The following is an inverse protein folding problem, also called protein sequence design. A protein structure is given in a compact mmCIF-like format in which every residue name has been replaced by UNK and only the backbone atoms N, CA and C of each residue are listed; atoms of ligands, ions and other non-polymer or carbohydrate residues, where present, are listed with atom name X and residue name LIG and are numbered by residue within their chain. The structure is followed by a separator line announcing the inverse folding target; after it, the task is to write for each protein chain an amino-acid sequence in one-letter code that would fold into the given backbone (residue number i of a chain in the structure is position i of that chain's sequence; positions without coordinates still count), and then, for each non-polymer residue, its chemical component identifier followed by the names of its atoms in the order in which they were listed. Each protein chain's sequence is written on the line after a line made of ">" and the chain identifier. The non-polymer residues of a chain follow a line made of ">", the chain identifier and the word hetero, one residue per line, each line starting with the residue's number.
data_IF_345656939005
#
_entry.id   IF_345656939005
#
_cell.length_a   1.000
_cell.length_b   1.000
_cell.length_c   1.000
_cell.angle_alpha   90.00
_cell.angle_beta   90.00
_cell.angle_gamma   90.00
#
_symmetry.space_group_name_H-M   'P 1'
#
loop_
_entity.id
_entity.type
_entity.pdbx_description
1 polymer ?
#
# COMPACT_ATOMS: atom_id res chain seq x y z
N UNK A 1 -13.23 21.47 -8.12
CA UNK A 1 -11.79 21.99 -7.76
C UNK A 1 -10.69 22.08 -9.08
N UNK A 2 -10.91 23.26 -9.78
CA UNK A 2 -9.70 23.28 -10.49
C UNK A 2 -8.57 22.98 -10.29
N UNK A 3 -7.39 22.39 -11.53
CA UNK A 3 -5.97 21.73 -11.22
C UNK A 3 -5.26 22.64 -10.41
N UNK A 4 -5.63 24.10 -10.03
CA UNK A 4 -5.15 24.96 -9.53
C UNK A 4 -5.23 25.95 -8.14
N UNK A 5 -5.80 25.17 -7.45
CA UNK A 5 -5.57 25.54 -5.70
C UNK A 5 -4.68 24.76 -5.36
N UNK A 6 -3.87 25.79 -3.82
CA UNK A 6 -3.51 24.94 -3.41
C UNK A 6 -3.71 25.32 -1.53
N UNK A 7 -3.72 23.61 -0.59
CA UNK A 7 -4.16 23.75 0.02
C UNK A 7 -3.67 24.72 1.39
N UNK A 8 -4.80 25.71 2.35
CA UNK A 8 -3.88 26.21 2.59
C UNK A 8 -3.17 25.37 4.00
N UNK A 9 -2.97 24.83 4.46
CA UNK A 9 -2.33 23.77 5.32
C UNK A 9 -0.63 23.77 4.80
N UNK A 10 -0.81 23.70 3.44
CA UNK A 10 0.27 23.65 2.83
C UNK A 10 1.19 24.85 2.62
N UNK A 11 0.10 26.49 2.54
CA UNK A 11 0.75 27.42 2.64
C UNK A 11 1.10 27.99 4.24
N UNK A 12 0.37 27.44 4.99
CA UNK A 12 1.09 27.44 6.43
C UNK A 12 2.19 26.73 6.70
N UNK A 13 2.44 25.43 6.00
CA UNK A 13 3.82 25.23 6.10
C UNK A 13 4.55 26.03 5.80
N UNK A 14 4.56 26.36 4.48
CA UNK A 14 5.64 26.92 3.86
C UNK A 14 6.11 28.63 4.50
N UNK A 15 4.75 29.16 4.64
CA UNK A 15 4.93 30.33 6.09
C UNK A 15 5.54 30.22 7.11
N UNK A 16 6.13 29.24 7.83
CA UNK A 16 6.69 28.45 9.01
C UNK A 16 7.92 28.01 8.50
N UNK A 17 8.28 27.98 7.06
CA UNK A 17 9.40 27.10 6.54
C UNK A 17 10.70 29.00 6.62
N UNK A 18 12.10 28.28 6.91
CA UNK A 18 13.37 29.52 7.12
C UNK A 18 12.98 30.51 5.52
N UNK A 19 12.77 30.02 4.31
CA UNK A 19 12.94 31.06 3.42
C UNK A 19 11.32 31.27 2.20
N UNK A 20 10.74 31.39 3.27
CA UNK A 20 8.86 31.75 2.68
C UNK A 20 9.23 33.47 2.40
N UNK A 21 8.57 33.57 1.66
CA UNK A 21 8.04 34.86 0.88
C UNK A 21 6.71 35.31 1.11
N UNK A 22 6.31 36.12 2.41
CA UNK A 22 5.26 35.88 2.51
C UNK A 22 4.16 37.07 1.48
N UNK A 23 4.98 37.74 0.91
CA UNK A 23 4.41 38.72 0.14
C UNK A 23 3.82 38.49 -1.17
N UNK A 24 4.33 36.94 -1.48
CA UNK A 24 3.53 36.30 -3.05
C UNK A 24 2.19 35.81 -2.57
N UNK A 25 1.85 35.62 -1.10
CA UNK A 25 0.46 35.25 -0.88
C UNK A 25 -0.45 36.60 -1.23
N UNK A 26 0.09 38.21 -0.99
CA UNK A 26 -0.52 39.18 -1.43
C UNK A 26 -1.13 39.10 -2.87
N UNK A 27 -2.67 39.60 -3.10
CA UNK A 27 -3.12 39.53 -4.06
C UNK A 27 -3.99 38.08 -4.45
N UNK A 28 -3.32 37.14 -4.11
CA UNK A 28 -3.86 35.78 -4.03
C UNK A 28 -5.28 35.62 -3.06
N UNK A 29 -6.28 35.19 -4.06
CA UNK A 29 -7.62 34.72 -3.98
C UNK A 29 -7.34 32.92 -2.68
N UNK A 30 -8.72 33.82 -1.78
CA UNK A 30 -8.75 32.94 -0.26
C UNK A 30 -9.94 32.53 0.03
N UNK A 31 -9.92 31.09 -0.48
CA UNK A 31 -11.72 30.29 -0.53
C UNK A 31 -11.38 29.76 1.23
N UNK A 32 -12.24 30.66 2.29
CA UNK A 32 -12.27 30.03 3.82
C UNK A 32 -13.46 28.66 3.55
N UNK A 33 -14.17 28.62 2.77
CA UNK A 33 -15.40 27.76 3.18
C UNK A 33 -16.71 28.62 3.63
N UNK A 34 -16.93 29.45 4.12
CA UNK A 34 -17.44 30.37 4.47
C UNK A 34 -18.19 31.41 3.96
N UNK A 35 -17.28 32.08 2.53
CA UNK A 35 -17.68 32.87 2.34
C UNK A 35 -17.65 32.60 0.96
N UNK A 36 -19.47 33.57 -0.06
CA UNK A 36 -19.32 32.99 -1.50
C UNK A 36 -17.96 33.36 -2.59
N UNK A 37 -17.83 34.56 -2.37
CA UNK A 37 -16.38 34.86 -3.14
C UNK A 37 -15.52 34.67 -2.22
N UNK A 38 -13.82 34.68 -3.20
CA UNK A 38 -12.99 34.54 -3.33
C UNK A 38 -12.48 35.61 -2.59
N UNK A 39 -11.86 35.49 -1.33
CA UNK A 39 -11.09 36.80 -0.71
C UNK A 39 -9.92 36.85 -1.03
N UNK A 40 -9.77 38.40 -1.19
CA UNK A 40 -8.30 38.65 -1.57
C UNK A 40 -7.39 39.35 -0.39
N UNK A 41 -6.68 38.55 -0.76
CA UNK A 41 -5.22 38.66 0.59
C UNK A 41 -4.60 39.82 0.32
N UNK A 42 -4.26 41.07 1.29
CA UNK A 42 -4.05 41.88 1.22
C UNK A 42 -2.58 42.05 1.96
N UNK A 43 -2.06 41.49 3.03
CA UNK A 43 -1.39 41.81 3.72
C UNK A 43 -1.43 40.57 5.07
N UNK A 44 0.23 40.04 5.25
CA UNK A 44 0.36 38.83 5.55
C UNK A 44 1.72 39.39 6.80
N UNK A 45 1.26 39.70 8.03
CA UNK A 45 1.98 39.43 9.44
C UNK A 45 2.80 37.72 10.01
N UNK A 46 4.01 37.73 9.84
CA UNK A 46 4.50 36.76 10.08
C UNK A 46 4.52 36.76 11.29
N UNK A 47 4.92 37.88 12.37
CA UNK A 47 5.84 37.75 13.37
C UNK A 47 3.98 37.33 14.52
N UNK A 48 3.19 38.27 13.79
CA UNK A 48 1.80 37.91 14.35
C UNK A 48 1.08 36.88 14.21
N UNK A 49 1.31 35.99 12.92
CA UNK A 49 0.62 34.95 12.54
C UNK A 49 -0.62 35.30 11.55
N UNK A 50 -0.96 36.25 11.23
CA UNK A 50 -1.96 36.33 10.75
C UNK A 50 -2.07 36.83 9.52
N UNK A 51 -2.97 36.85 8.61
CA UNK A 51 -3.57 37.31 6.83
C UNK A 51 -4.13 37.85 7.44
N UNK A 52 -4.35 39.22 6.60
CA UNK A 52 -5.44 40.23 6.12
C UNK A 52 -5.88 40.25 4.97
N UNK A 53 -7.01 39.94 4.94
CA UNK A 53 -8.13 39.99 3.40
C UNK A 53 -9.33 40.90 3.39
N UNK A 54 -9.77 41.04 2.38
CA UNK A 54 -10.68 41.88 1.46
C UNK A 54 -12.00 40.93 1.69
N UNK A 55 -13.12 41.72 2.41
CA UNK A 55 -14.24 41.06 2.21
C UNK A 55 -15.00 42.68 1.29
N UNK A 56 -16.45 42.17 1.06
CA UNK A 56 -17.22 43.47 0.50
C UNK A 56 -17.87 44.55 1.21
N UNK A 57 -17.30 43.91 2.88
CA UNK A 57 -18.23 45.22 3.72
C UNK A 57 -16.70 45.70 4.32
N UNK A 58 -15.72 44.94 4.66
CA UNK A 58 -14.40 45.25 5.66
C UNK A 58 -13.21 44.57 4.83
N UNK A 59 -11.99 45.23 5.48
CA UNK A 59 -10.80 44.79 5.67
C UNK A 59 -10.82 43.55 6.93
N UNK A 60 -10.84 42.18 7.26
CA UNK A 60 -10.78 41.33 8.63
C UNK A 60 -9.19 40.41 8.18
N UNK A 61 -8.88 40.73 9.59
CA UNK A 61 -7.65 39.68 10.10
C UNK A 61 -7.83 38.59 10.73
N UNK A 62 -6.92 37.25 10.18
CA UNK A 62 -7.25 35.75 10.43
C UNK A 62 -5.84 35.63 10.88
N UNK A 63 -6.14 34.28 12.39
CA UNK A 63 -4.78 33.58 12.60
C UNK A 63 -4.03 32.94 11.04
N UNK A 64 -3.61 32.59 10.51
CA UNK A 64 -2.92 31.68 9.67
C UNK A 64 -3.49 30.10 10.04
N UNK A 65 -3.77 29.74 11.61
CA UNK A 65 -4.69 28.47 11.91
C UNK A 65 -6.25 28.27 10.90
N UNK A 66 -6.33 29.62 10.17
CA UNK A 66 -7.75 29.60 10.09
C UNK A 66 -7.65 29.53 8.66
N UNK A 67 -6.27 30.21 7.75
CA UNK A 67 -5.97 29.66 6.34
C UNK A 67 -5.52 28.04 6.30
N UNK A 68 -5.43 27.35 7.09
CA UNK A 68 -4.95 25.47 7.06
C UNK A 68 -6.82 25.08 6.94
N UNK A 69 -7.56 25.57 7.22
CA UNK A 69 -8.77 24.84 7.14
C UNK A 69 -9.43 25.09 5.77
N UNK A 70 -8.74 25.93 4.85
CA UNK A 70 -9.02 26.44 3.07
C UNK A 70 -8.43 26.52 2.07
N UNK A 71 -8.85 27.12 1.46
CA UNK A 71 -7.66 26.83 0.00
C UNK A 71 -7.15 28.02 -0.73
N UNK A 72 -6.83 28.15 -1.16
CA UNK A 72 -5.58 29.86 -2.07
C UNK A 72 -5.23 29.28 -3.56
N UNK A 73 -6.09 30.13 -4.10
CA UNK A 73 -5.88 30.00 -5.40
C UNK A 73 -4.83 30.94 -5.71
N UNK A 74 -3.31 30.21 -6.17
CA UNK A 74 -1.85 31.12 -6.04
C UNK A 74 -1.72 31.69 -6.91
N UNK A 75 -0.93 32.50 -6.64
CA UNK A 75 -0.17 33.11 -8.44
C UNK A 75 0.51 31.81 -8.58
N UNK A 76 1.24 32.33 -9.92
CA UNK A 76 2.24 30.86 -10.40
C UNK A 76 4.07 31.14 -9.14
N UNK A 77 4.09 32.19 -8.87
CA UNK A 77 5.16 32.50 -7.89
C UNK A 77 4.80 31.58 -6.62
N UNK A 78 3.82 31.93 -6.31
CA UNK A 78 3.68 31.72 -5.11
C UNK A 78 3.40 29.83 -4.68
N UNK A 79 3.24 29.18 -6.38
CA UNK A 79 2.79 28.17 -6.33
C UNK A 79 4.26 27.39 -6.48
N UNK A 80 5.20 28.21 -7.60
CA UNK A 80 6.58 27.33 -7.18
C UNK A 80 7.10 27.60 -6.23
N UNK A 81 7.07 28.98 -4.94
CA UNK A 81 7.41 28.57 -3.73
C UNK A 81 7.21 27.92 -2.85
N UNK A 82 5.45 27.60 -2.76
CA UNK A 82 5.00 26.57 -2.16
C UNK A 82 6.02 25.15 -2.29
N UNK A 83 5.86 24.90 -3.88
CA UNK A 83 6.19 23.47 -3.81
C UNK A 83 7.74 23.19 -3.82
N UNK A 84 8.79 24.61 -3.62
CA UNK A 84 9.90 24.79 -3.50
C UNK A 84 10.21 24.36 -2.09
N UNK A 85 10.03 25.09 -0.97
CA UNK A 85 9.82 24.56 0.33
C UNK A 85 9.68 23.12 0.66
N UNK A 86 8.28 22.08 -0.26
CA UNK A 86 8.88 20.89 0.13
C UNK A 86 9.75 20.12 0.40
N UNK A 87 10.24 19.46 1.44
CA UNK A 87 11.60 19.11 1.77
C UNK A 87 11.86 18.52 0.58
N UNK A 88 12.95 18.28 0.14
CA UNK A 88 13.21 17.26 -0.97
C UNK A 88 13.02 15.75 -0.59
N UNK A 89 13.38 15.16 0.68
CA UNK A 89 12.54 13.69 1.19
C UNK A 89 11.31 13.73 0.14
N UNK A 90 10.53 14.66 0.97
CA UNK A 90 9.18 14.84 0.65
C UNK A 90 8.63 14.72 -0.56
N UNK A 91 9.47 15.79 -1.12
CA UNK A 91 9.25 15.30 -2.89
C UNK A 91 9.55 14.05 -3.58
N UNK A 92 10.52 13.54 -3.03
CA UNK A 92 11.27 11.97 -3.52
C UNK A 92 9.78 11.26 -3.48
N UNK A 93 9.41 11.45 -1.98
CA UNK A 93 8.51 10.18 -1.61
C UNK A 93 7.00 10.32 -2.15
N UNK A 94 6.87 11.34 -2.73
CA UNK A 94 5.45 11.92 -3.20
C UNK A 94 5.49 11.41 -4.46
N UNK A 95 7.00 11.82 -5.48
CA UNK A 95 7.23 11.42 -6.82
C UNK A 95 7.29 10.10 -7.02
N UNK A 96 7.70 9.04 -5.99
CA UNK A 96 7.84 7.45 -5.95
C UNK A 96 6.68 7.06 -5.91
N UNK A 97 5.38 7.24 -4.54
CA UNK A 97 4.37 6.94 -4.51
C UNK A 97 3.56 7.16 -5.97
N UNK A 98 3.92 8.51 -6.62
CA UNK A 98 3.07 8.43 -7.95
C UNK A 98 3.13 7.60 -9.05
N UNK A 99 4.55 7.38 -8.96
CA UNK A 99 4.78 6.55 -9.92
C UNK A 99 4.14 4.58 -9.75
N UNK A 100 3.88 4.77 -8.23
CA UNK A 100 3.49 3.14 -8.38
C UNK A 100 2.36 2.99 -7.97
N UNK A 101 1.09 4.37 -8.09
CA UNK A 101 -0.29 4.08 -7.46
C UNK A 101 -1.20 3.46 -7.78
N UNK A 102 -1.11 3.12 -9.08
CA UNK A 102 -1.85 2.65 -10.30
C UNK A 102 -2.01 1.05 -9.96
N UNK A 103 -0.90 0.51 -9.62
CA UNK A 103 -0.49 -0.59 -8.92
C UNK A 103 -0.90 -0.74 -7.45
N UNK A 104 -0.47 0.04 -6.23
CA UNK A 104 -0.39 0.27 -5.35
C UNK A 104 -1.09 1.30 -4.94
N UNK A 105 -2.36 1.61 -4.33
CA UNK A 105 -3.04 2.51 -4.62
C UNK A 105 -3.19 3.26 -2.94
N UNK A 106 -2.70 2.50 -2.08
CA UNK A 106 -2.55 2.63 -0.81
C UNK A 106 -1.13 3.00 -0.28
N UNK A 107 -0.87 4.18 0.06
CA UNK A 107 0.89 4.79 0.35
C UNK A 107 1.25 3.26 1.86
N UNK A 108 2.62 2.86 1.09
CA UNK A 108 3.63 2.07 2.02
C UNK A 108 3.58 2.44 3.31
N UNK A 109 3.44 2.19 4.45
CA UNK A 109 3.69 2.71 5.91
C UNK A 109 5.11 3.35 6.03
N UNK A 110 6.22 2.59 5.34
CA UNK A 110 7.52 3.67 5.56
C UNK A 110 8.05 4.10 4.27
N UNK A 111 9.16 5.24 4.45
CA UNK A 111 9.99 5.22 3.33
C UNK A 111 10.28 4.06 2.73
N UNK A 112 11.05 3.16 3.48
CA UNK A 112 12.32 2.11 2.94
C UNK A 112 11.18 1.36 2.09
N UNK A 113 9.79 0.69 2.58
CA UNK A 113 8.58 -0.03 1.80
C UNK A 113 8.74 0.59 0.31
N UNK A 114 8.33 2.09 0.81
CA UNK A 114 7.48 2.57 -0.88
C UNK A 114 8.99 2.28 -2.10
N UNK A 115 10.43 2.57 -1.41
CA UNK A 115 11.24 2.91 -2.45
C UNK A 115 11.72 1.27 -2.47
N UNK A 116 11.32 0.15 -1.81
CA UNK A 116 11.65 -1.42 -2.21
C UNK A 116 10.62 -1.78 -3.64
N UNK A 117 9.23 -1.02 -2.73
CA UNK A 117 7.91 -1.61 -3.69
C UNK A 117 8.20 -0.81 -5.36
N UNK A 118 8.48 0.81 -5.34
CA UNK A 118 9.11 0.65 -6.58
C UNK A 118 10.11 -0.07 -7.28
N UNK A 119 11.14 0.05 -6.75
CA UNK A 119 11.80 -0.79 -7.37
C UNK A 119 11.33 -1.96 -8.26
N UNK A 120 10.31 -3.11 -7.02
CA UNK A 120 9.85 -3.93 -7.55
C UNK A 120 8.47 -3.81 -9.11
N UNK A 121 8.26 -2.65 -8.93
CA UNK A 121 6.78 -1.96 -9.96
C UNK A 121 7.90 -1.94 -11.58
N UNK A 122 9.07 -1.10 -10.93
CA UNK A 122 9.97 -1.01 -12.31
C UNK A 122 10.83 -2.02 -12.70
N UNK A 123 11.33 -2.97 -12.55
CA UNK A 123 11.40 -4.47 -12.36
C UNK A 123 10.47 -5.46 -13.25
N UNK A 124 9.40 -5.68 -12.62
CA UNK A 124 7.95 -6.04 -13.37
C UNK A 124 7.65 -4.89 -14.30
N UNK A 125 7.58 -4.23 -14.38
CA UNK A 125 7.74 -2.97 -15.84
C UNK A 125 8.44 -3.48 -16.84
N UNK A 126 9.55 -3.88 -16.38
CA UNK A 126 10.36 -4.02 -17.63
C UNK A 126 10.80 -5.63 -17.83
N UNK A 127 9.58 -6.60 -17.34
CA UNK A 127 10.07 -7.94 -17.50
C UNK A 127 11.25 -8.50 -16.79
N UNK A 128 11.65 -7.71 -15.44
CA UNK A 128 13.00 -8.54 -15.38
C UNK A 128 12.42 -9.37 -13.95
N UNK A 129 13.16 -10.26 -13.82
CA UNK A 129 13.25 -11.26 -12.58
C UNK A 129 14.61 -10.93 -11.90
N UNK A 130 14.35 -10.51 -10.44
CA UNK A 130 15.12 -9.82 -9.47
C UNK A 130 15.92 -11.36 -8.85
N UNK A 131 17.10 -11.96 -8.59
CA UNK A 131 17.41 -12.78 -7.17
C UNK A 131 16.59 -13.25 -6.47
N UNK A 132 16.78 -14.23 -5.57
CA UNK A 132 16.04 -14.98 -4.78
C UNK A 132 16.27 -13.84 -3.45
N UNK A 133 17.33 -13.47 -3.22
CA UNK A 133 17.06 -12.79 -2.18
C UNK A 133 16.19 -11.23 -1.99
N UNK A 134 16.81 -10.61 -3.45
CA UNK A 134 15.88 -9.55 -3.64
C UNK A 134 13.89 -9.94 -3.75
N UNK A 135 13.80 -11.00 -4.22
CA UNK A 135 12.44 -11.37 -4.16
C UNK A 135 12.07 -11.72 -3.09
N UNK A 136 12.49 -12.11 -1.63
CA UNK A 136 12.55 -12.11 -0.36
C UNK A 136 12.06 -10.54 0.31
N UNK A 137 12.92 -9.64 -0.41
CA UNK A 137 12.90 -8.38 0.44
C UNK A 137 11.41 -8.10 -0.20
N UNK A 138 11.39 -7.66 -1.68
CA UNK A 138 10.75 -7.13 -2.07
C UNK A 138 8.85 -7.75 -1.46
N UNK A 139 9.07 -9.01 -1.29
CA UNK A 139 7.51 -9.46 -0.83
C UNK A 139 7.32 -9.27 0.84
N UNK A 140 8.78 -9.17 1.25
CA UNK A 140 7.93 -8.73 2.42
C UNK A 140 7.51 -7.41 2.66
N UNK A 141 7.94 -6.20 1.80
CA UNK A 141 7.37 -5.03 1.93
C UNK A 141 6.13 -4.90 1.33
N UNK A 142 5.53 -5.43 0.46
CA UNK A 142 4.52 -5.72 -0.16
C UNK A 142 3.38 -5.99 0.76
N UNK A 143 3.94 -7.29 1.57
CA UNK A 143 3.03 -8.23 2.68
C UNK A 143 2.68 -7.10 3.80
N UNK A 144 3.99 -6.18 4.10
CA UNK A 144 3.51 -4.84 4.91
C UNK A 144 3.02 -4.06 4.87
N UNK A 145 3.05 -3.96 3.76
CA UNK A 145 1.90 -2.52 2.93
C UNK A 145 0.59 -3.04 2.65
N UNK A 146 0.78 -4.56 2.82
CA UNK A 146 -0.92 -4.95 2.30
C UNK A 146 -1.25 -4.85 0.80
N UNK A 147 -0.17 -4.87 -0.12
CA UNK A 147 -0.43 -4.53 -1.46
C UNK A 147 -0.28 -6.08 -2.22
N UNK A 148 -1.40 -6.52 -1.85
CA UNK A 148 -1.61 -8.21 -2.64
C UNK A 148 -1.88 -8.00 -3.86
N UNK A 149 -2.76 -7.54 -4.41
CA UNK A 149 -3.13 -7.40 -5.80
C UNK A 149 -1.45 -7.42 -6.57
N UNK A 150 -0.99 -6.03 -6.23
CA UNK A 150 0.58 -5.99 -6.60
C UNK A 150 1.44 -6.77 -6.96
N UNK A 151 1.33 -7.48 -5.75
CA UNK A 151 2.16 -8.98 -5.03
C UNK A 151 2.04 -9.87 -6.38
N UNK A 152 0.45 -10.39 -6.85
CA UNK A 152 -0.17 -10.72 -7.62
C UNK A 152 0.69 -10.80 -8.95
N UNK A 153 0.28 -9.98 -9.11
CA UNK A 153 0.94 -9.03 -10.06
C UNK A 153 2.84 -9.33 -10.76
N UNK A 154 3.69 -8.53 -9.71
CA UNK A 154 4.76 -8.92 -9.23
C UNK A 154 5.43 -10.60 -9.47
N UNK A 155 4.89 -10.99 -8.51
CA UNK A 155 4.96 -12.68 -8.69
C UNK A 155 4.46 -13.35 -9.57
N UNK A 156 3.73 -12.75 -10.48
CA UNK A 156 3.17 -13.72 -11.03
C UNK A 156 4.27 -13.27 -12.67
N UNK A 157 4.64 -12.21 -12.67
CA UNK A 157 5.63 -11.78 -13.80
C UNK A 157 7.29 -13.18 -13.54
N UNK A 158 7.29 -13.10 -12.08
CA UNK A 158 8.69 -13.76 -11.57
C UNK A 158 8.14 -15.24 -12.12
N UNK A 159 6.85 -15.83 -11.93
CA UNK A 159 6.40 -17.10 -12.80
C UNK A 159 6.36 -17.41 -14.39
N UNK A 160 6.03 -16.39 -14.59
CA UNK A 160 6.07 -16.30 -16.25
C UNK A 160 7.48 -16.44 -16.67
N UNK A 161 8.50 -15.97 -16.35
CA UNK A 161 9.62 -15.42 -16.40
C UNK A 161 10.50 -17.14 -16.42
N UNK A 162 10.00 -17.53 -15.58
CA UNK A 162 10.59 -18.73 -14.90
C UNK A 162 9.61 -20.27 -15.76
N UNK A 163 8.78 -20.09 -15.76
CA UNK A 163 8.18 -20.77 -17.48
C UNK A 163 8.96 -20.72 -18.45
N UNK A 164 9.02 -19.43 -19.15
CA UNK A 164 9.56 -19.70 -19.66
C UNK A 164 11.08 -20.08 -20.15
N UNK A 165 11.91 -19.76 -18.51
CA UNK A 165 13.48 -20.86 -18.88
C UNK A 165 13.42 -21.79 -18.24
N UNK A 166 12.08 -22.59 -18.45
CA UNK A 166 12.11 -24.24 -17.83
C UNK A 166 12.31 -24.25 -16.40
N UNK A 167 12.37 -23.91 -15.63
CA UNK A 167 12.69 -23.09 -14.12
C UNK A 167 11.90 -23.33 -13.82
N UNK A 168 10.04 -23.56 -13.64
CA UNK A 168 9.06 -23.01 -13.08
C UNK A 168 8.70 -25.03 -12.72
N UNK A 169 8.65 -24.87 -11.01
CA UNK A 169 8.11 -24.19 -10.02
C UNK A 169 9.30 -23.80 -9.35
N UNK A 170 9.68 -22.39 -9.01
CA UNK A 170 10.61 -21.91 -8.30
C UNK A 170 10.11 -22.03 -6.88
N UNK A 171 10.34 -22.66 -6.02
CA UNK A 171 9.72 -22.51 -4.85
C UNK A 171 9.50 -21.10 -4.00
N UNK A 172 10.35 -20.47 -3.61
CA UNK A 172 10.16 -19.04 -3.14
C UNK A 172 9.24 -18.47 -3.71
N UNK A 173 8.82 -18.58 -5.19
CA UNK A 173 8.28 -17.60 -6.23
C UNK A 173 6.92 -18.62 -5.89
N UNK A 174 6.80 -19.93 -5.79
CA UNK A 174 5.65 -20.19 -6.20
C UNK A 174 4.89 -19.79 -4.40
N UNK A 175 5.70 -19.80 -3.06
CA UNK A 175 5.14 -19.85 -2.16
C UNK A 175 4.90 -18.23 -1.85
N UNK A 176 5.61 -17.28 -2.95
CA UNK A 176 4.92 -15.94 -2.71
C UNK A 176 3.76 -15.56 -3.41
N UNK A 177 3.79 -16.35 -4.87
CA UNK A 177 2.71 -16.08 -5.51
C UNK A 177 1.49 -16.60 -4.79
N UNK A 178 1.16 -17.79 -4.56
CA UNK A 178 0.23 -18.36 -3.90
C UNK A 178 -0.06 -17.21 -2.29
N UNK A 179 0.41 -16.90 -1.79
CA UNK A 179 -0.08 -16.21 -0.91
C UNK A 179 -0.22 -15.02 -1.12
N UNK A 180 0.19 -14.36 -2.19
CA UNK A 180 -0.34 -12.47 -2.66
C UNK A 180 -1.68 -13.25 -3.35
N UNK A 181 -1.98 -14.45 -3.83
CA UNK A 181 -2.92 -14.97 -5.22
C UNK A 181 -4.22 -14.74 -3.71
N UNK A 182 -4.35 -15.69 -2.62
CA UNK A 182 -4.96 -15.85 -1.36
C UNK A 182 -5.59 -14.39 -0.58
N UNK A 183 -4.50 -13.75 -0.38
CA UNK A 183 -4.61 -12.37 0.80
C UNK A 183 -5.32 -11.76 -0.82
N UNK A 184 -4.94 -11.59 -1.53
CA UNK A 184 -5.91 -10.81 -2.51
C UNK A 184 -7.45 -11.42 -3.27
N UNK A 185 -7.76 -12.69 -2.29
CA UNK A 185 -9.30 -13.53 -2.67
C UNK A 185 -8.97 -14.33 -3.87
N UNK A 186 -7.70 -14.48 -4.21
CA UNK A 186 -7.86 -15.62 -4.89
C UNK A 186 -7.79 -16.89 -4.35
N UNK A 187 -8.37 -17.68 -3.56
CA UNK A 187 -7.86 -18.77 -3.21
C UNK A 187 -7.66 -20.11 -3.84
N UNK A 188 -8.61 -19.98 -4.96
CA UNK A 188 -8.52 -20.98 -6.02
C UNK A 188 -7.33 -20.75 -7.24
N UNK A 189 -6.59 -19.76 -7.21
CA UNK A 189 -5.50 -19.61 -7.88
C UNK A 189 -4.20 -20.12 -6.91
N UNK A 190 -4.19 -19.51 -5.70
CA UNK A 190 -3.49 -20.12 -4.78
C UNK A 190 -3.47 -21.65 -4.60
N UNK A 191 -4.28 -22.64 -4.69
CA UNK A 191 -4.35 -24.10 -4.62
C UNK A 191 -4.18 -24.03 -5.90
N UNK A 192 -3.93 -23.39 -6.90
CA UNK A 192 -3.49 -24.15 -8.06
C UNK A 192 -1.77 -23.91 -8.28
N UNK A 193 -1.17 -22.61 -7.63
CA UNK A 193 -0.30 -22.40 -7.62
C UNK A 193 0.85 -23.84 -6.64
N UNK A 194 0.37 -23.85 -5.50
CA UNK A 194 0.84 -25.26 -4.42
C UNK A 194 0.68 -26.37 -5.18
N UNK A 195 -0.63 -27.01 -5.55
CA UNK A 195 -0.17 -28.05 -6.53
C UNK A 195 0.66 -28.39 -7.71
N UNK A 196 1.04 -27.31 -8.59
CA UNK A 196 2.02 -27.06 -9.49
C UNK A 196 3.24 -27.77 -8.53
N UNK A 197 4.04 -26.77 -7.65
CA UNK A 197 4.41 -27.10 -6.76
C UNK A 197 5.18 -28.37 -5.99
N UNK A 198 3.79 -28.72 -5.34
CA UNK A 198 3.36 -30.25 -5.06
C UNK A 198 3.75 -31.02 -6.37
N UNK A 199 3.76 -30.90 -7.35
CA UNK A 199 3.96 -32.02 -8.75
C UNK A 199 5.07 -31.83 -9.11
N UNK A 200 5.83 -31.15 -8.89
CA UNK A 200 7.20 -30.94 -9.51
C UNK A 200 8.42 -31.10 -7.78
N UNK A 201 7.76 -31.97 -7.05
CA UNK A 201 8.73 -32.25 -6.07
C UNK A 201 10.25 -31.59 -5.83
N UNK A 202 9.77 -30.11 -5.37
CA UNK A 202 11.50 -29.55 -5.71
C UNK A 202 11.76 -30.08 -3.89
N UNK A 203 13.04 -30.13 -4.18
CA UNK A 203 13.80 -30.11 -2.63
C UNK A 203 13.59 -29.25 -1.48
N UNK A 204 12.24 -29.28 -0.41
CA UNK A 204 11.93 -28.00 0.43
C UNK A 204 12.31 -28.34 1.77
N UNK A 205 12.82 -27.67 2.63
CA UNK A 205 13.07 -27.27 3.81
C UNK A 205 11.98 -28.20 4.69
N UNK A 206 12.14 -28.98 5.73
CA UNK A 206 10.87 -29.14 6.65
C UNK A 206 10.27 -27.69 6.80
N UNK A 207 10.30 -26.73 7.36
CA UNK A 207 10.02 -25.18 7.42
C UNK A 207 8.95 -24.74 5.98
N UNK A 208 9.45 -25.32 4.98
CA UNK A 208 8.79 -24.83 3.62
C UNK A 208 7.68 -25.74 3.40
N UNK A 209 8.17 -26.91 3.99
CA UNK A 209 6.48 -28.02 3.85
C UNK A 209 5.52 -27.55 4.65
N UNK A 210 6.14 -27.18 5.67
CA UNK A 210 5.39 -26.71 6.42
C UNK A 210 4.06 -25.86 6.46
N UNK A 211 5.24 -24.65 5.92
CA UNK A 211 4.61 -23.37 5.22
C UNK A 211 3.28 -23.63 4.17
N UNK A 212 3.66 -24.41 3.31
CA UNK A 212 2.80 -24.87 2.28
C UNK A 212 1.97 -25.52 2.59
N UNK A 213 1.94 -26.40 3.50
CA UNK A 213 0.22 -27.13 3.98
C UNK A 213 -0.16 -26.22 4.85
N UNK A 214 0.27 -25.12 5.47
CA UNK A 214 -0.83 -23.66 6.44
C UNK A 214 -1.18 -23.31 5.27
N UNK A 215 -0.93 -22.41 4.20
CA UNK A 215 -1.49 -22.01 3.22
C UNK A 215 -1.83 -22.77 2.58
N UNK A 216 -2.33 -24.36 1.83
CA UNK A 216 -3.20 -25.03 1.28
C UNK A 216 -4.21 -24.98 2.46
N UNK A 217 -4.18 -25.35 3.66
CA UNK A 217 -5.15 -25.30 4.41
C UNK A 217 -5.65 -24.35 4.42
N UNK A 218 -5.07 -22.97 4.41
CA UNK A 218 -5.95 -21.71 4.80
C UNK A 218 -6.60 -21.38 3.49
N UNK A 219 -6.45 -21.55 2.63
CA UNK A 219 -7.15 -21.74 0.95
C UNK A 219 -8.35 -22.34 1.27
N UNK A 220 -7.86 -23.86 1.59
CA UNK A 220 -9.63 -24.50 1.33
C UNK A 220 -10.15 -23.78 2.83
N UNK A 221 -9.79 -23.33 3.82
CA UNK A 221 -10.89 -22.72 4.73
C UNK A 221 -11.19 -21.83 3.64
N UNK A 222 -10.84 -20.91 3.67
CA UNK A 222 -11.51 -19.49 2.78
C UNK A 222 -12.44 -19.66 1.27
N UNK A 223 -12.08 -21.14 1.00
CA UNK A 223 -13.35 -21.78 -0.06
C UNK A 223 -14.29 -22.44 0.34
N UNK A 224 -14.02 -23.36 1.78
CA UNK A 224 -15.33 -23.50 2.80
C UNK A 224 -16.28 -22.09 2.94
N UNK A 225 -15.88 -21.34 3.57
CA UNK A 225 -16.27 -20.34 3.67
C UNK A 225 -17.34 -19.78 2.77
N UNK A 226 -16.32 -19.31 1.53
CA UNK A 226 -16.82 -18.48 0.65
C UNK A 226 -18.20 -19.37 -0.51
N UNK A 227 -17.87 -20.80 -0.66
CA UNK A 227 -18.66 -21.84 -1.01
C UNK A 227 -20.00 -22.43 -0.17
N UNK A 228 -20.66 -22.17 0.48
CA UNK A 228 -21.73 -22.66 1.12
C UNK A 228 -21.62 -23.64 2.41
N UNK A 229 -19.93 -23.56 3.05
CA UNK A 229 -19.58 -24.45 3.88
C UNK A 229 -19.55 -26.09 3.40
N UNK A 230 -19.09 -26.18 2.34
CA UNK A 230 -18.37 -27.43 1.65
C UNK A 230 -17.17 -28.27 2.60
N UNK A 231 -18.01 -29.36 2.80
CA UNK A 231 -17.63 -30.40 3.61
C UNK A 231 -16.04 -30.93 3.12
N UNK A 232 -15.82 -31.09 2.01
CA UNK A 232 -15.19 -31.45 1.29
C UNK A 232 -13.90 -30.25 1.46
N UNK A 233 -13.88 -28.98 1.57
CA UNK A 233 -13.06 -28.60 1.78
C UNK A 233 -12.56 -28.16 3.21
N UNK A 234 -13.23 -28.69 4.25
CA UNK A 234 -12.67 -28.41 5.31
C UNK A 234 -12.43 -29.19 5.62
N UNK A 235 -12.14 -30.72 5.54
CA UNK A 235 -11.80 -31.86 5.84
C UNK A 235 -10.61 -31.45 4.69
N UNK A 236 -10.32 -31.26 3.60
CA UNK A 236 -8.83 -30.69 3.35
C UNK A 236 -8.53 -29.79 4.06
N UNK A 237 -8.87 -28.50 4.40
CA UNK A 237 -8.37 -28.15 5.21
C UNK A 237 -7.69 -28.52 7.10
N UNK A 238 -8.40 -29.54 7.71
CA UNK A 238 -7.77 -30.39 8.46
C UNK A 238 -6.53 -31.49 8.17
N UNK A 239 -6.84 -31.69 7.35
CA UNK A 239 -6.02 -32.55 6.96
C UNK A 239 -4.09 -31.91 6.61
N UNK A 240 -4.64 -30.84 5.76
CA UNK A 240 -3.21 -29.74 5.53
C UNK A 240 -2.68 -29.09 6.92
N UNK A 241 -3.57 -28.58 8.01
CA UNK A 241 -3.12 -28.52 9.39
C UNK A 241 -2.16 -29.51 9.99
N UNK A 242 -2.93 -30.48 10.01
CA UNK A 242 -2.31 -32.12 10.72
C UNK A 242 -1.33 -31.76 10.08
N UNK A 243 -1.02 -31.84 8.57
CA UNK A 243 0.37 -31.70 8.06
C UNK A 243 1.43 -31.06 8.68
N UNK A 244 0.99 -29.82 8.74
CA UNK A 244 1.75 -28.35 8.88
C UNK A 244 2.16 -28.93 10.65
N UNK A 245 1.44 -29.43 11.45
CA UNK A 245 1.73 -29.19 12.48
C UNK A 245 2.57 -30.63 13.08
N UNK A 246 2.38 -31.77 12.37
CA UNK A 246 3.13 -32.50 12.48
C UNK A 246 4.46 -32.54 12.05
N UNK A 247 5.36 -31.20 11.43
CA UNK A 247 6.26 -30.98 11.13
C UNK A 247 6.79 -29.99 11.64
N UNK A 248 5.64 -28.82 12.17
CA UNK A 248 6.77 -28.04 13.08
C UNK A 248 5.32 -27.84 13.90
N UNK A 249 5.47 -28.13 15.55
CA UNK A 249 4.18 -28.15 16.18
C UNK A 249 4.02 -26.71 16.92
N UNK A 250 5.38 -25.97 16.84
CA UNK A 250 5.53 -24.77 17.68
C UNK A 250 4.85 -23.58 16.47
N UNK A 251 4.84 -23.60 15.47
CA UNK A 251 4.27 -22.85 14.82
C UNK A 251 3.17 -22.27 14.57
N UNK A 252 3.12 -20.68 14.59
CA UNK A 252 1.91 -19.73 15.15
C UNK A 252 0.68 -19.58 14.17
N UNK A 253 1.43 -20.12 12.80
CA UNK A 253 0.33 -19.53 11.89
C UNK A 253 -0.30 -21.48 11.29
N UNK A 254 0.16 -21.93 11.58
CA UNK A 254 0.12 -23.40 11.69
C UNK A 254 -1.33 -23.61 12.86
N UNK A 255 -0.43 -22.92 14.02
CA UNK A 255 -1.77 -23.63 15.33
C UNK A 255 -2.98 -22.02 15.46
N UNK A 256 -2.78 -20.71 14.69
CA UNK A 256 -3.88 -19.74 14.20
C UNK A 256 -4.90 -20.29 13.31
N UNK A 257 -3.92 -21.79 12.16
CA UNK A 257 -5.31 -22.39 11.43
C UNK A 257 -5.96 -22.89 12.00
N UNK A 258 -5.38 -23.82 12.45
CA UNK A 258 -6.15 -24.86 13.88
C UNK A 258 -6.99 -24.40 14.59
N UNK A 259 -6.91 -23.03 15.16
CA UNK A 259 -7.94 -22.42 15.79
C UNK A 259 -9.36 -21.98 15.43
N UNK A 260 -8.93 -21.45 13.72
CA UNK A 260 -9.71 -20.69 13.13
C UNK A 260 -10.53 -22.03 12.29
N UNK A 261 -10.08 -23.50 12.04
CA UNK A 261 -10.75 -24.68 11.99
C UNK A 261 -11.75 -25.24 12.90
N UNK A 262 -11.19 -25.20 14.02
CA UNK A 262 -12.21 -25.65 14.81
C UNK A 262 -13.27 -24.23 15.14
N UNK A 263 -13.24 -23.17 15.09
CA UNK A 263 -14.63 -22.34 15.67
C UNK A 263 -14.85 -22.64 13.76
N UNK A 264 -15.09 -23.03 12.86
CA UNK A 264 -15.48 -23.15 11.46
C UNK A 264 -16.40 -24.67 11.43
N UNK A 265 -15.83 -25.26 12.24
CA UNK A 265 -16.48 -26.84 12.45
C UNK A 265 -18.17 -26.45 13.49
N UNK A 266 -19.04 -27.18 12.46
CA UNK A 266 -20.24 -26.71 13.17
C UNK A 266 -20.51 -27.30 15.02
N UNK A 267 -21.05 -26.72 15.97
CA UNK A 267 -21.08 -26.88 17.24
C UNK A 267 -22.25 -28.59 16.80
N UNK A 268 -22.41 -29.64 17.03
CA UNK A 268 -23.22 -30.53 16.99
C UNK A 268 -24.44 -30.16 18.39
N UNK A 269 -25.80 -30.00 17.50
CA UNK A 269 -27.11 -29.83 17.77
C UNK A 269 -27.08 -30.62 19.69
#
# INVERSE_FOLDING_TARGET
>A
MADADIAGAEIVRWLDSPGAEPELLVGCGFDDGEHEDLLSILAVDLDGRRITYATRAATRSVPFARLADGAVVPSDALRKAVFAAIPARVREENAAYEEIRDLVPRRPPSREDLFVILEAVRDHRRGLTPDRDARHLRAKALKRSGAWSAGVAIAGGWRDAAVAAGAWPQGDIAIHLARFQREAKDARGSLATLADLRFARPSMSGRQRAIVATMEGAAHADLFEAQRRNAEHLEHAFACAAQAWAISPKDEEANALYQRLHALTPKRP
#
